data_IF_891431019006
#
_entry.id   IF_891431019006
#
_cell.length_a   1.000
_cell.length_b   1.000
_cell.length_c   1.000
_cell.angle_alpha   90.00
_cell.angle_beta   90.00
_cell.angle_gamma   90.00
#
_symmetry.space_group_name_H-M   'P 1'
#
loop_
_entity.id
_entity.type
_entity.pdbx_description
1 polymer ?
#
# COMPACT_ATOMS: atom_id res chain seq x y z
N UNK A 1 28.18 -7.95 24.89
CA UNK A 1 27.05 -6.89 25.24
C UNK A 1 27.21 -5.80 25.71
N UNK A 2 27.50 -5.82 27.04
CA UNK A 2 27.45 -4.15 27.29
C UNK A 2 28.01 -3.26 26.58
N UNK A 3 29.23 -3.44 25.51
CA UNK A 3 29.71 -3.03 24.57
C UNK A 3 28.24 -2.36 23.44
N UNK A 4 27.95 -3.46 23.25
CA UNK A 4 26.53 -2.99 22.04
C UNK A 4 25.76 -2.06 22.56
N UNK A 5 25.59 -2.50 24.11
CA UNK A 5 24.35 -1.87 24.78
C UNK A 5 24.66 0.01 25.34
N UNK A 6 25.65 0.18 25.70
CA UNK A 6 26.46 1.04 25.98
C UNK A 6 27.17 2.06 25.30
N UNK A 7 27.54 1.65 24.09
CA UNK A 7 28.49 2.21 22.88
C UNK A 7 28.26 2.20 21.13
N UNK A 8 27.70 0.66 21.02
CA UNK A 8 27.25 0.72 19.80
C UNK A 8 26.28 1.28 19.58
N UNK A 9 25.00 0.47 20.16
CA UNK A 9 23.64 1.08 20.09
C UNK A 9 23.13 2.80 20.20
N UNK A 10 24.14 3.09 20.88
CA UNK A 10 23.92 4.94 21.01
C UNK A 10 24.38 5.42 19.83
N UNK A 11 25.80 4.72 19.45
CA UNK A 11 26.35 5.47 18.43
C UNK A 11 25.27 5.32 16.90
N UNK A 12 24.63 4.43 16.59
CA UNK A 12 23.78 3.65 15.62
C UNK A 12 22.67 4.83 15.78
N UNK A 13 21.99 5.09 16.92
CA UNK A 13 21.03 5.70 17.48
C UNK A 13 21.59 7.36 16.49
N UNK A 14 22.70 8.10 16.64
CA UNK A 14 23.07 9.45 16.59
C UNK A 14 23.98 9.29 15.28
N UNK A 15 23.96 8.34 14.43
CA UNK A 15 24.58 7.58 13.50
C UNK A 15 24.75 9.24 12.36
N UNK A 16 23.39 10.11 11.85
CA UNK A 16 23.27 10.99 11.07
C UNK A 16 23.19 12.70 11.41
N UNK A 17 23.53 12.45 12.79
CA UNK A 17 24.34 13.77 13.23
C UNK A 17 23.25 14.99 13.15
N UNK A 18 22.15 15.21 12.32
CA UNK A 18 21.30 16.24 12.02
C UNK A 18 20.19 15.40 12.93
N UNK A 19 19.71 16.24 13.76
CA UNK A 19 18.35 15.91 14.56
C UNK A 19 17.25 15.68 13.90
N UNK A 20 17.11 16.40 12.71
CA UNK A 20 16.59 17.12 11.87
C UNK A 20 15.64 15.73 10.95
N UNK A 21 16.94 14.61 10.50
CA UNK A 21 16.72 13.87 9.89
C UNK A 21 15.98 12.75 10.26
N UNK A 22 15.34 12.45 8.73
CA UNK A 22 14.24 10.57 8.84
C UNK A 22 14.65 10.18 9.64
N UNK A 23 16.20 9.82 9.69
CA UNK A 23 16.78 8.40 10.32
C UNK A 23 16.60 8.96 11.72
N UNK A 24 17.34 10.42 12.25
CA UNK A 24 16.98 10.50 13.83
C UNK A 24 15.76 10.75 14.25
N UNK A 25 14.86 11.17 13.71
CA UNK A 25 13.43 10.99 14.21
C UNK A 25 13.09 9.62 14.55
N UNK A 26 13.19 8.59 13.76
CA UNK A 26 13.14 7.29 13.70
C UNK A 26 13.79 6.61 14.80
N UNK A 27 14.73 6.80 15.03
CA UNK A 27 15.55 6.51 15.62
C UNK A 27 15.12 7.06 17.46
N UNK A 28 14.86 8.14 17.41
CA UNK A 28 14.92 8.74 19.00
C UNK A 28 14.98 7.96 20.13
N UNK A 29 13.20 7.12 19.90
CA UNK A 29 12.85 6.47 20.70
C UNK A 29 13.13 4.83 20.59
N UNK A 30 14.18 4.61 19.94
CA UNK A 30 14.74 3.38 19.92
C UNK A 30 15.73 2.88 20.91
N UNK A 31 14.68 1.65 21.46
CA UNK A 31 15.61 0.99 22.57
C UNK A 31 16.41 -0.49 21.88
N UNK A 32 17.33 -0.74 22.13
CA UNK A 32 18.17 -1.98 22.66
C UNK A 32 17.52 -3.13 23.68
N UNK A 33 17.26 -3.86 22.72
CA UNK A 33 16.21 -5.36 23.28
C UNK A 33 16.37 -6.72 23.08
N UNK A 34 18.15 -6.72 22.66
CA UNK A 34 18.25 -8.64 22.42
C UNK A 34 18.43 -8.35 23.96
N UNK A 35 17.51 -9.93 24.50
CA UNK A 35 17.88 -9.83 25.73
C UNK A 35 19.01 -10.80 26.85
N UNK A 36 19.86 -11.13 25.76
CA UNK A 36 21.08 -12.09 26.02
C UNK A 36 22.38 -11.86 24.90
N UNK A 37 23.40 -12.34 25.86
CA UNK A 37 24.80 -12.02 24.70
C UNK A 37 24.76 -13.27 23.90
N UNK A 38 24.13 -14.05 23.92
CA UNK A 38 24.19 -15.64 23.11
C UNK A 38 23.40 -15.29 21.72
N UNK A 39 22.56 -14.53 22.28
CA UNK A 39 21.06 -14.30 21.04
C UNK A 39 22.04 -12.91 20.26
N UNK A 40 22.91 -12.23 20.88
CA UNK A 40 23.53 -10.94 19.98
C UNK A 40 24.45 -11.52 19.21
N UNK A 41 25.49 -11.96 19.63
CA UNK A 41 26.05 -13.08 19.12
C UNK A 41 25.93 -13.78 18.27
N UNK A 42 25.01 -14.63 17.87
CA UNK A 42 24.14 -15.31 16.71
C UNK A 42 23.73 -14.13 15.73
N UNK A 43 23.26 -13.13 16.13
CA UNK A 43 22.85 -11.62 15.41
C UNK A 43 23.80 -11.20 14.60
N UNK A 44 24.85 -10.99 15.39
CA UNK A 44 26.36 -10.71 14.65
C UNK A 44 26.90 -11.58 13.57
N UNK A 45 26.97 -12.82 13.77
CA UNK A 45 27.21 -14.07 12.94
C UNK A 45 26.68 -13.80 11.98
N UNK A 46 25.03 -14.00 11.79
CA UNK A 46 24.10 -13.85 10.81
C UNK A 46 24.32 -12.99 9.48
N UNK A 47 24.53 -11.51 10.39
CA UNK A 47 24.81 -10.42 9.89
C UNK A 47 26.00 -10.48 8.93
N UNK A 48 27.04 -10.90 9.56
CA UNK A 48 28.49 -10.96 8.88
C UNK A 48 27.98 -12.01 7.71
N UNK A 49 27.40 -13.21 7.69
CA UNK A 49 26.96 -13.93 6.59
C UNK A 49 26.59 -13.30 5.43
N UNK A 50 25.25 -12.27 6.46
CA UNK A 50 25.03 -11.92 4.86
C UNK A 50 25.43 -10.84 4.52
N UNK A 51 26.50 -9.84 4.95
CA UNK A 51 27.58 -9.23 4.47
C UNK A 51 28.29 -9.51 3.74
N UNK A 52 28.66 -10.92 3.73
CA UNK A 52 29.50 -11.64 3.32
C UNK A 52 28.94 -11.82 1.42
N UNK A 53 27.93 -12.46 1.48
CA UNK A 53 27.09 -12.92 0.86
C UNK A 53 26.76 -11.44 -0.41
N UNK A 54 26.37 -10.14 -0.12
CA UNK A 54 26.32 -9.30 -0.46
C UNK A 54 27.07 -8.49 -1.66
N UNK A 55 28.61 -8.43 -0.89
CA UNK A 55 29.37 -8.02 -1.29
C UNK A 55 30.32 -9.24 -2.56
N UNK A 56 30.03 -10.64 -2.54
CA UNK A 56 29.80 -11.71 -3.19
C UNK A 56 29.12 -11.39 -4.77
N UNK A 57 28.09 -10.78 -4.17
CA UNK A 57 27.06 -10.54 -5.20
C UNK A 57 27.18 -9.55 -6.31
N UNK A 58 26.69 -9.63 -7.80
CA UNK A 58 26.99 -8.03 -8.32
C UNK A 58 25.33 -7.35 -8.87
N UNK A 59 24.87 -8.03 -7.91
CA UNK A 59 23.35 -7.36 -7.76
C UNK A 59 23.24 -6.05 -7.09
N UNK A 60 22.40 -5.20 -8.53
CA UNK A 60 22.65 -3.83 -7.84
C UNK A 60 21.77 -3.17 -6.51
N UNK A 61 20.92 -4.32 -6.24
CA UNK A 61 19.87 -3.73 -4.65
C UNK A 61 19.95 -4.78 -3.77
N UNK A 62 20.75 -5.85 -3.29
CA UNK A 62 20.51 -6.54 -2.59
C UNK A 62 20.15 -6.45 -1.00
N UNK A 63 20.51 -4.89 -0.71
CA UNK A 63 20.35 -4.06 0.86
C UNK A 63 18.80 -4.50 1.07
N UNK A 64 18.28 -4.02 -0.08
CA UNK A 64 16.82 -3.96 -0.10
C UNK A 64 15.79 -5.25 -0.09
N UNK A 65 16.49 -5.83 -0.88
CA UNK A 65 15.78 -7.53 -1.03
C UNK A 65 16.00 -8.27 0.09
N UNK A 66 17.28 -8.02 1.01
CA UNK A 66 17.09 -8.60 1.87
C UNK A 66 16.71 -8.16 3.03
N UNK A 67 16.41 -6.92 2.90
CA UNK A 67 15.25 -6.22 4.16
C UNK A 67 14.14 -6.82 4.00
N UNK A 68 13.58 -6.72 2.72
CA UNK A 68 12.66 -7.31 2.66
C UNK A 68 11.88 -9.07 2.41
N UNK A 69 13.24 -9.66 2.23
CA UNK A 69 13.34 -10.83 3.13
C UNK A 69 13.03 -11.10 4.49
N UNK A 70 14.05 -10.55 5.25
CA UNK A 70 13.75 -10.19 6.67
C UNK A 70 12.42 -10.13 7.21
N UNK A 71 11.52 -9.15 6.37
CA UNK A 71 10.42 -8.76 6.79
C UNK A 71 9.39 -9.59 6.64
N UNK A 72 9.41 -10.28 5.54
CA UNK A 72 8.20 -11.85 5.06
C UNK A 72 8.73 -12.90 6.18
N UNK A 73 9.93 -12.90 6.80
CA UNK A 73 9.88 -14.34 7.96
C UNK A 73 9.74 -13.60 9.24
N UNK A 74 9.68 -12.07 9.73
CA UNK A 74 8.95 -11.51 10.64
C UNK A 74 7.06 -11.56 10.40
N UNK A 75 7.26 -11.68 9.37
CA UNK A 75 5.51 -11.75 8.92
C UNK A 75 5.24 -13.10 9.42
N UNK A 76 5.73 -14.06 8.35
CA UNK A 76 5.08 -15.75 8.28
C UNK A 76 5.39 -15.72 10.34
N UNK A 77 6.45 -15.52 10.65
CA UNK A 77 6.41 -15.81 12.35
C UNK A 77 5.14 -15.99 12.78
N UNK A 78 4.50 -14.97 12.70
CA UNK A 78 2.94 -14.56 13.71
C UNK A 78 3.61 -13.77 14.63
N UNK A 79 4.85 -13.03 15.41
CA UNK A 79 5.06 -12.48 16.14
C UNK A 79 4.00 -11.05 16.18
N UNK A 80 3.87 -10.10 14.74
CA UNK A 80 3.22 -9.07 14.91
C UNK A 80 1.96 -8.98 14.48
N UNK A 81 1.15 -10.20 14.26
CA UNK A 81 -0.25 -9.92 13.78
C UNK A 81 -0.75 -8.97 12.54
N UNK A 82 0.30 -8.60 12.29
CA UNK A 82 -0.33 -7.65 10.74
C UNK A 82 -0.16 -8.05 9.37
N UNK A 83 -1.12 -7.63 9.07
CA UNK A 83 -1.47 -8.25 7.64
C UNK A 83 -0.52 -7.30 6.53
N UNK A 84 -0.06 -7.86 6.05
CA UNK A 84 0.97 -7.45 4.81
C UNK A 84 0.62 -7.79 3.45
N UNK A 85 0.54 -7.20 2.34
CA UNK A 85 0.07 -7.34 1.40
C UNK A 85 1.23 -7.85 0.48
N UNK A 86 0.80 -8.85 -0.64
CA UNK A 86 2.04 -9.92 -1.24
C UNK A 86 2.63 -8.66 -2.02
N UNK A 87 3.91 -9.46 -2.46
CA UNK A 87 4.42 -8.23 -2.89
C UNK A 87 4.06 -8.11 -4.39
N UNK A 88 3.83 -8.99 -5.08
CA UNK A 88 3.46 -9.32 -6.36
C UNK A 88 2.02 -9.03 -6.65
N UNK A 89 1.32 -8.65 -5.38
CA UNK A 89 -0.17 -7.64 -5.68
C UNK A 89 0.50 -6.02 -5.62
N UNK A 90 1.00 -6.07 -4.56
CA UNK A 90 1.73 -4.28 -4.91
C UNK A 90 1.96 -4.00 -5.76
N UNK A 91 3.09 -4.67 -6.48
CA UNK A 91 4.07 -4.99 -7.77
C UNK A 91 2.83 -4.70 -8.57
N UNK A 92 1.41 -5.49 -8.66
CA UNK A 92 0.48 -5.11 -10.06
C UNK A 92 -0.40 -4.10 -9.55
N UNK A 93 -0.36 -3.50 -8.70
CA UNK A 93 -1.41 -2.24 -7.99
C UNK A 93 -0.22 -1.36 -8.63
N UNK A 94 0.86 -1.10 -8.09
CA UNK A 94 1.82 0.55 -8.98
C UNK A 94 2.14 0.35 -10.37
N UNK A 95 2.31 -1.05 -10.97
CA UNK A 95 2.13 -0.69 -12.28
C UNK A 95 0.75 -0.65 -13.15
N UNK A 96 -0.11 -0.90 -12.62
CA UNK A 96 -1.42 -0.37 -13.13
C UNK A 96 -1.60 0.67 -12.87
N UNK A 97 -1.15 1.46 -11.86
CA UNK A 97 -1.00 3.23 -11.70
C UNK A 97 -0.39 3.77 -12.65
N UNK A 98 0.80 2.87 -12.96
CA UNK A 98 2.35 3.77 -13.75
C UNK A 98 2.48 4.98 -12.52
N UNK A 99 3.11 5.27 -11.86
CA UNK A 99 3.36 6.28 -10.98
C UNK A 99 4.57 7.32 -12.00
N UNK A 100 4.34 8.88 -11.86
CA UNK A 100 4.55 9.51 -12.31
C UNK A 100 5.86 10.67 -11.51
N UNK A 101 7.18 11.08 -12.27
CA UNK A 101 8.07 11.71 -11.99
C UNK A 101 7.54 13.09 -10.30
N UNK A 102 6.58 13.30 -10.96
CA UNK A 102 5.81 15.02 -10.38
C UNK A 102 5.12 14.31 -9.63
N UNK A 103 4.56 12.83 -8.86
CA UNK A 103 3.61 12.56 -8.48
C UNK A 103 3.53 13.15 -6.46
N UNK A 104 2.95 12.58 -6.00
CA UNK A 104 2.81 12.66 -4.40
C UNK A 104 2.31 11.80 -4.00
N UNK A 105 2.97 10.57 -3.73
CA UNK A 105 2.45 9.49 -3.35
C UNK A 105 1.87 9.23 -1.97
N UNK A 106 0.77 8.85 -1.57
CA UNK A 106 0.77 8.20 -0.05
C UNK A 106 -0.12 7.08 0.26
N UNK A 107 0.61 6.31 1.45
CA UNK A 107 -0.03 5.76 1.76
C UNK A 107 -0.58 5.94 3.43
N UNK A 108 -1.79 5.99 3.31
CA UNK A 108 -2.27 6.76 4.61
C UNK A 108 -2.64 5.48 5.81
N UNK A 109 -2.47 4.21 5.24
CA UNK A 109 -1.88 2.92 6.39
C UNK A 109 -1.21 2.10 5.53
N UNK A 110 0.24 2.58 5.74
CA UNK A 110 1.49 2.47 5.42
C UNK A 110 2.16 0.83 5.71
N UNK A 111 2.05 0.77 6.79
CA UNK A 111 2.70 -0.76 7.80
C UNK A 111 3.73 -0.04 7.61
N UNK A 112 4.45 -1.22 6.68
CA UNK A 112 6.37 -0.99 6.54
C UNK A 112 6.24 -0.79 5.25
N UNK A 113 5.89 0.08 4.61
CA UNK A 113 6.10 1.10 3.53
C UNK A 113 5.71 0.35 2.20
N UNK A 114 5.69 -1.27 2.39
CA UNK A 114 5.83 -1.80 0.65
C UNK A 114 5.35 -1.02 -0.29
N UNK A 115 3.97 -0.72 -0.52
CA UNK A 115 3.48 0.32 -1.61
C UNK A 115 4.37 1.20 -2.07
N UNK A 116 5.22 2.29 -1.07
CA UNK A 116 5.77 3.23 -1.43
C UNK A 116 7.31 2.95 -1.77
N UNK A 117 7.71 2.08 -1.20
CA UNK A 117 8.62 1.04 -1.84
C UNK A 117 8.51 0.44 -3.23
N UNK A 118 7.71 -0.15 -3.43
CA UNK A 118 7.32 -0.30 -5.07
C UNK A 118 7.20 0.77 -5.75
N UNK A 119 6.25 1.87 -5.16
CA UNK A 119 6.36 2.91 -6.11
C UNK A 119 8.04 3.46 -6.37
N UNK A 120 8.77 3.31 -5.28
CA UNK A 120 9.98 4.34 -5.82
C UNK A 120 10.88 3.55 -6.51
N UNK A 121 10.91 2.01 -6.37
CA UNK A 121 11.48 0.70 -7.51
C UNK A 121 10.73 1.20 -9.00
N UNK A 122 9.70 1.25 -8.84
CA UNK A 122 8.93 1.19 -10.25
C UNK A 122 9.35 2.46 -10.82
N UNK A 123 9.75 3.59 -10.44
CA UNK A 123 9.68 5.09 -10.74
C UNK A 123 11.38 5.01 -11.20
N UNK A 124 12.35 3.92 -10.42
CA UNK A 124 13.42 4.04 -10.57
C UNK A 124 13.96 3.30 -11.68
N UNK A 125 13.18 2.12 -12.22
CA UNK A 125 13.11 1.21 -13.09
C UNK A 125 12.38 1.71 -14.48
N UNK A 126 11.19 2.79 -14.63
CA UNK A 126 10.98 2.98 -15.63
C UNK A 126 11.09 4.75 -15.99
N UNK A 127 11.33 5.16 -14.95
CA UNK A 127 11.49 6.92 -14.68
C UNK A 127 12.78 7.35 -14.45
N UNK A 128 14.00 6.39 -14.67
CA UNK A 128 14.93 6.85 -14.03
C UNK A 128 15.68 8.05 -14.94
N UNK A 129 15.62 7.90 -16.20
CA UNK A 129 16.14 9.28 -16.66
C UNK A 129 15.83 10.66 -16.71
N UNK A 130 14.54 10.50 -16.34
CA UNK A 130 13.51 11.74 -16.05
C UNK A 130 13.90 12.26 -14.96
N UNK A 131 13.98 11.42 -14.07
CA UNK A 131 14.57 11.52 -12.38
C UNK A 131 15.38 11.88 -11.95
N UNK A 132 16.52 11.20 -12.30
CA UNK A 132 17.76 10.77 -11.49
C UNK A 132 18.67 12.06 -12.88
N UNK A 133 18.43 12.93 -13.21
CA UNK A 133 19.37 13.40 -14.56
C UNK A 133 18.36 14.94 -14.41
N UNK A 134 17.88 15.66 -13.57
CA UNK A 134 16.95 16.61 -12.97
C UNK A 134 17.26 16.51 -12.37
N UNK A 135 18.02 17.42 -11.47
CA UNK A 135 17.96 18.06 -9.98
C UNK A 135 16.69 18.33 -9.60
N UNK A 136 15.82 18.62 -9.64
CA UNK A 136 14.82 19.14 -8.63
C UNK A 136 13.68 18.31 -9.33
N UNK A 137 14.07 17.19 -9.68
CA UNK A 137 13.29 15.78 -10.03
C UNK A 137 13.60 14.80 -8.91
N UNK A 138 15.21 14.85 -8.66
CA UNK A 138 15.64 14.22 -8.31
C UNK A 138 15.68 14.52 -6.46
N UNK A 139 15.17 16.07 -6.44
CA UNK A 139 15.20 16.32 -4.86
C UNK A 139 13.89 16.28 -4.57
N UNK A 140 12.45 16.04 -5.59
CA UNK A 140 11.29 15.87 -4.93
C UNK A 140 11.42 14.56 -4.74
N UNK A 141 11.77 13.38 -5.77
CA UNK A 141 11.42 12.27 -5.50
C UNK A 141 12.42 11.72 -3.80
N UNK A 142 13.31 12.18 -3.32
CA UNK A 142 14.51 12.09 -2.29
C UNK A 142 13.67 12.32 -1.20
N UNK A 143 12.89 13.82 -1.49
CA UNK A 143 12.63 14.12 -0.09
C UNK A 143 11.36 14.87 0.02
N UNK A 144 10.43 14.71 -1.17
CA UNK A 144 9.10 15.40 -1.41
C UNK A 144 8.01 14.57 -1.91
N UNK A 145 8.09 13.18 -2.16
CA UNK A 145 7.04 12.66 -3.07
C UNK A 145 6.29 11.28 -2.50
N UNK A 146 6.94 10.86 -1.09
CA UNK A 146 6.40 10.00 -0.87
C UNK A 146 5.79 10.05 0.79
N UNK A 147 4.97 9.56 1.13
CA UNK A 147 4.11 9.82 1.99
C UNK A 147 3.09 8.86 2.92
N UNK A 148 3.82 7.92 3.98
CA UNK A 148 2.76 6.97 4.78
C UNK A 148 2.82 7.07 6.06
N UNK A 149 1.55 7.26 6.77
CA UNK A 149 0.74 7.35 8.26
C UNK A 149 0.77 5.81 8.73
N UNK A 150 0.89 5.79 9.70
CA UNK A 150 0.20 4.43 10.27
C UNK A 150 0.05 4.95 12.23
N UNK A 151 -0.71 4.08 12.67
CA UNK A 151 -0.70 4.44 14.48
C UNK A 151 0.44 3.55 15.33
N UNK A 152 0.61 2.36 14.21
CA UNK A 152 1.84 1.57 14.95
C UNK A 152 3.39 2.18 15.02
N UNK A 153 4.02 2.53 16.18
CA UNK A 153 5.48 3.31 15.84
C UNK A 153 6.76 2.44 15.45
N UNK A 154 6.54 0.68 15.97
CA UNK A 154 7.41 -0.11 15.25
C UNK A 154 7.35 -0.11 13.82
N UNK A 155 6.06 -0.49 13.28
CA UNK A 155 5.58 -0.11 11.57
C UNK A 155 6.33 1.32 11.10
N UNK A 156 6.56 1.91 11.51
CA UNK A 156 6.93 3.51 10.97
C UNK A 156 8.02 2.98 11.27
N UNK A 157 9.01 2.65 12.09
CA UNK A 157 10.47 2.66 11.89
C UNK A 157 10.63 1.77 11.06
N UNK A 158 10.19 0.50 11.03
CA UNK A 158 10.32 -0.51 9.71
C UNK A 158 10.24 0.04 8.20
N UNK A 159 9.47 0.71 8.41
CA UNK A 159 8.72 1.80 6.98
C UNK A 159 9.84 2.43 6.43
N UNK A 160 10.23 3.61 7.57
CA UNK A 160 11.27 4.13 7.06
C UNK A 160 12.72 3.47 6.81
N UNK A 161 13.15 2.74 7.70
CA UNK A 161 13.85 1.77 7.09
C UNK A 161 14.40 1.00 5.72
N UNK A 162 12.79 0.42 5.71
CA UNK A 162 12.17 -0.39 4.32
C UNK A 162 12.97 0.93 2.92
N UNK A 163 11.96 2.06 3.14
CA UNK A 163 12.35 3.19 2.21
C UNK A 163 13.71 3.30 2.16
N UNK A 164 14.23 4.22 3.26
CA UNK A 164 15.48 4.47 3.42
C UNK A 164 16.74 3.43 2.49
N UNK A 165 16.55 1.94 3.01
CA UNK A 165 17.73 0.87 2.07
C UNK A 165 17.28 0.80 0.68
N UNK A 166 15.71 1.29 0.18
CA UNK A 166 15.62 1.39 -1.30
C UNK A 166 16.26 3.11 -1.92
N UNK A 167 17.43 3.41 -1.20
CA UNK A 167 17.43 4.58 -1.44
C UNK A 167 16.52 5.74 -1.67
N UNK A 168 15.70 5.78 -1.04
CA UNK A 168 14.94 7.20 -0.80
C UNK A 168 15.56 7.44 1.03
N UNK A 169 15.94 9.07 0.56
CA UNK A 169 17.12 9.63 1.74
C UNK A 169 15.83 9.88 3.03
N UNK A 170 14.87 10.77 2.71
CA UNK A 170 14.24 11.38 3.83
C UNK A 170 12.52 11.14 3.07
N UNK A 171 11.66 9.54 3.43
CA UNK A 171 10.61 9.49 3.49
C UNK A 171 9.90 10.23 4.77
N UNK A 172 8.53 10.41 4.18
CA UNK A 172 7.82 11.44 5.25
C UNK A 172 7.09 10.24 5.85
N UNK A 173 7.47 9.57 6.93
CA UNK A 173 6.70 8.55 7.41
C UNK A 173 6.45 9.18 9.07
N UNK A 174 5.41 9.15 9.25
CA UNK A 174 4.57 9.92 10.63
C UNK A 174 3.83 8.99 11.20
N UNK A 175 3.61 9.12 12.72
CA UNK A 175 2.58 8.36 13.35
C UNK A 175 1.21 9.26 13.48
N UNK A 176 0.45 8.58 12.88
CA UNK A 176 -0.73 9.13 12.57
C UNK A 176 -2.40 8.58 12.65
N UNK A 177 -3.23 9.18 13.38
CA UNK A 177 -4.61 8.55 13.26
C UNK A 177 -5.42 9.17 12.13
N UNK A 178 -5.02 8.14 10.71
CA UNK A 178 -5.44 8.77 9.21
C UNK A 178 -7.50 8.77 9.68
N UNK A 179 -7.98 8.35 10.14
CA UNK A 179 -9.24 8.39 10.20
C UNK A 179 -10.07 9.96 11.44
N UNK A 180 -8.98 10.36 12.62
CA UNK A 180 -8.99 11.45 12.85
C UNK A 180 -9.17 12.73 12.48
N UNK A 181 -9.74 13.52 13.73
CA UNK A 181 -9.62 15.36 12.90
C UNK A 181 -8.40 16.13 12.87
N UNK A 182 -7.29 15.01 13.42
CA UNK A 182 -6.08 15.43 14.02
C UNK A 182 -5.29 15.67 12.64
N UNK A 183 -5.86 14.64 11.15
CA UNK A 183 -5.12 14.39 9.88
C UNK A 183 -6.20 15.89 9.29
N UNK A 184 -4.98 16.55 8.98
CA UNK A 184 -5.05 18.10 8.45
C UNK A 184 -5.03 17.69 6.67
N UNK A 185 -4.68 17.19 5.71
CA UNK A 185 -4.77 16.06 5.07
C UNK A 185 -5.48 16.48 3.74
N UNK A 186 -5.93 17.34 2.87
CA UNK A 186 -7.17 17.58 2.00
C UNK A 186 -6.21 18.01 0.20
N UNK A 187 -6.82 17.29 -0.38
CA UNK A 187 -6.67 17.75 -1.69
C UNK A 187 -5.14 18.33 -1.83
N UNK A 188 -4.29 17.11 -1.34
CA UNK A 188 -2.61 17.02 -1.23
C UNK A 188 -1.84 16.20 -2.24
N UNK A 189 -2.47 14.45 -2.13
CA UNK A 189 -1.87 13.49 -3.15
C UNK A 189 -2.70 13.53 -4.63
N UNK A 190 -1.66 13.01 -5.34
CA UNK A 190 -1.77 13.30 -6.58
C UNK A 190 -1.96 11.18 -6.54
N UNK A 191 -1.73 10.12 -6.17
CA UNK A 191 -1.81 9.51 -6.62
C UNK A 191 -1.73 8.27 -4.58
N UNK A 192 -3.03 7.68 -4.32
CA UNK A 192 -3.28 6.88 -2.97
C UNK A 192 -2.65 5.56 -3.59
N UNK A 193 -1.84 4.84 -2.89
CA UNK A 193 -1.96 3.60 -2.92
C UNK A 193 -2.19 2.81 -1.39
N UNK A 194 -2.82 1.78 -1.21
CA UNK A 194 -3.67 1.44 0.35
C UNK A 194 -3.85 -0.35 -0.20
N UNK A 195 -4.03 -0.76 1.32
CA UNK A 195 -4.25 -1.89 1.95
C UNK A 195 -5.15 -1.75 3.41
N UNK A 196 -5.97 -0.97 3.99
CA UNK A 196 -6.41 -0.43 5.07
C UNK A 196 -6.95 -1.35 5.76
N UNK A 197 -6.98 -1.94 6.82
CA UNK A 197 -7.62 -2.90 7.77
C UNK A 197 -8.55 -2.99 7.28
N UNK A 198 -8.77 -4.52 7.18
CA UNK A 198 -10.36 -5.23 6.52
C UNK A 198 -11.20 -5.31 7.51
N UNK A 199 -10.99 -4.42 8.93
CA UNK A 199 -12.29 -4.78 10.13
C UNK A 199 -11.33 -3.76 11.02
N UNK A 200 -12.43 -3.29 11.49
CA UNK A 200 -12.44 -2.11 13.04
C UNK A 200 -13.54 -0.94 12.87
N UNK A 201 -13.84 -1.64 14.06
CA UNK A 201 -15.04 -0.28 14.33
C UNK A 201 -14.51 0.97 15.78
N UNK A 202 -14.68 1.72 15.06
CA UNK A 202 -13.96 3.32 16.09
C UNK A 202 -15.28 3.81 16.49
N UNK A 203 -15.13 4.52 17.35
CA UNK A 203 -16.05 5.20 18.18
C UNK A 203 -16.49 6.50 17.31
N UNK A 204 -17.56 6.89 17.27
CA UNK A 204 -17.75 8.19 16.18
C UNK A 204 -17.22 9.41 16.39
N UNK A 205 -17.54 9.42 17.98
CA UNK A 205 -16.18 11.06 18.03
C UNK A 205 -14.95 10.93 18.11
N UNK A 206 -14.29 10.04 17.61
CA UNK A 206 -12.85 9.80 17.49
C UNK A 206 -12.73 10.13 15.20
N UNK A 207 -13.63 9.72 14.77
CA UNK A 207 -13.72 9.95 13.61
C UNK A 207 -13.98 11.27 13.28
N UNK A 208 -12.84 11.77 12.16
CA UNK A 208 -13.73 13.52 11.50
C UNK A 208 -14.50 13.55 10.86
N UNK A 209 -15.30 14.25 11.54
CA UNK A 209 -17.07 14.94 11.32
C UNK A 209 -17.03 15.02 9.24
N UNK A 210 -15.87 15.57 8.89
CA UNK A 210 -15.83 15.02 7.14
C UNK A 210 -16.37 14.35 6.53
N UNK A 211 -16.04 13.22 6.94
CA UNK A 211 -15.54 11.58 6.60
C UNK A 211 -17.02 10.80 6.83
N UNK A 212 -17.87 11.25 8.42
CA UNK A 212 -18.68 11.04 8.33
C UNK A 212 -20.42 11.77 7.61
N UNK A 213 -20.06 12.69 6.87
CA UNK A 213 -20.84 13.21 6.06
C UNK A 213 -20.72 12.47 4.87
N UNK A 214 -19.66 11.95 4.12
CA UNK A 214 -19.52 11.32 3.07
C UNK A 214 -20.13 9.70 3.68
N UNK A 215 -19.90 8.98 4.29
CA UNK A 215 -20.42 7.85 5.36
C UNK A 215 -20.23 7.97 6.36
N UNK A 216 -21.74 8.09 7.02
CA UNK A 216 -21.92 8.00 8.71
C UNK A 216 -21.64 6.30 8.65
N UNK A 217 -20.88 5.88 9.66
CA UNK A 217 -20.66 4.23 9.56
C UNK A 217 -19.20 4.95 10.99
N UNK A 218 -19.64 3.34 11.44
CA UNK A 218 -18.59 2.90 12.34
C UNK A 218 -17.22 2.22 11.43
N UNK A 219 -17.20 1.60 10.88
CA UNK A 219 -16.40 0.64 9.98
C UNK A 219 -15.63 1.28 9.31
N UNK A 220 -14.14 1.02 9.34
CA UNK A 220 -12.92 1.76 8.89
C UNK A 220 -12.83 1.60 7.70
N UNK A 221 -13.16 -0.03 7.10
CA UNK A 221 -12.81 -0.15 5.41
C UNK A 221 -13.14 0.85 4.78
N UNK A 222 -14.75 1.37 5.05
CA UNK A 222 -15.18 2.20 4.83
C UNK A 222 -15.24 3.99 4.44
N UNK A 223 -14.47 4.08 5.73
CA UNK A 223 -13.71 5.25 6.55
C UNK A 223 -12.69 5.83 5.55
N UNK A 224 -11.95 4.77 5.71
CA UNK A 224 -10.77 4.84 4.30
C UNK A 224 -10.98 5.37 3.38
N UNK A 225 -12.17 4.62 2.63
CA UNK A 225 -12.11 5.45 1.16
C UNK A 225 -12.89 6.97 1.18
N UNK A 226 -13.83 7.30 2.11
CA UNK A 226 -14.03 8.39 1.95
C UNK A 226 -13.11 9.26 2.72
N UNK A 227 -12.15 8.84 3.53
CA UNK A 227 -10.74 9.65 3.62
C UNK A 227 -9.85 9.41 2.26
N UNK A 228 -9.59 8.89 1.46
CA UNK A 228 -8.55 9.20 -0.06
C UNK A 228 -9.61 9.86 -0.99
N UNK A 229 -10.35 10.15 -1.09
CA UNK A 229 -11.24 10.97 -1.42
C UNK A 229 -11.41 12.15 -1.00
N UNK A 230 -11.57 12.64 0.00
CA UNK A 230 -10.88 13.42 1.53
C UNK A 230 -9.39 14.30 0.38
N UNK A 231 -8.48 13.04 0.49
CA UNK A 231 -6.90 13.37 0.79
C UNK A 231 -6.16 13.44 -0.47
N UNK A 232 -6.89 13.09 -1.68
CA UNK A 232 -6.81 13.36 -3.36
C UNK A 232 -7.20 14.57 -3.67
N UNK A 233 -5.97 15.53 -4.56
CA UNK A 233 -6.64 16.12 -5.33
C UNK A 233 -7.53 16.25 -6.72
N UNK A 234 -7.55 17.18 -7.25
CA UNK A 234 -8.80 16.65 -8.46
C UNK A 234 -7.97 16.29 -9.20
N UNK A 235 -8.67 15.10 -10.29
CA UNK A 235 -7.71 14.78 -10.43
C UNK A 235 -6.50 13.41 -10.33
N UNK A 236 -6.37 13.58 -9.02
CA UNK A 236 -5.58 12.77 -8.18
C UNK A 236 -6.80 10.94 -8.02
N UNK A 237 -5.48 9.70 -8.33
CA UNK A 237 -5.98 8.45 -8.99
C UNK A 237 -5.36 8.04 -7.29
N UNK A 238 -6.64 6.98 -7.20
CA UNK A 238 -6.55 6.05 -5.90
C UNK A 238 -6.22 4.53 -6.65
N UNK A 239 -5.35 3.53 -6.07
CA UNK A 239 -5.69 1.85 -5.91
C UNK A 239 -5.38 1.42 -4.71
N UNK A 240 -7.05 0.85 -4.06
CA UNK A 240 -7.09 0.01 -3.06
C UNK A 240 -7.22 -1.21 -2.58
N UNK A 241 -6.90 -1.89 -1.93
CA UNK A 241 -7.90 -3.21 -1.31
C UNK A 241 -8.65 -2.69 -0.33
N UNK A 242 -10.15 -3.79 -0.99
CA UNK A 242 -11.17 -3.56 -0.16
C UNK A 242 -11.28 -5.12 0.35
N UNK A 243 -12.24 -5.46 1.27
CA UNK A 243 -12.82 -7.03 1.71
C UNK A 243 -14.19 -6.62 0.71
N UNK A 244 -14.32 -7.65 0.03
CA UNK A 244 -15.65 -7.96 -0.74
C UNK A 244 -17.03 -7.31 0.05
N UNK A 245 -17.33 -7.46 1.24
CA UNK A 245 -18.44 -6.84 1.82
C UNK A 245 -18.76 -5.53 1.23
N UNK A 246 -17.80 -4.51 1.19
CA UNK A 246 -17.48 -3.07 0.44
C UNK A 246 -18.16 -2.79 -0.98
N UNK A 247 -18.23 -4.29 -1.87
CA UNK A 247 -18.72 -4.76 -3.09
C UNK A 247 -20.08 -4.36 -3.24
N UNK A 248 -20.99 -5.25 -2.17
CA UNK A 248 -21.96 -5.44 -2.05
C UNK A 248 -22.97 -5.21 -0.70
N UNK A 249 -22.26 -4.83 0.27
CA UNK A 249 -23.04 -4.52 1.59
C UNK A 249 -23.98 -3.85 1.31
N UNK A 250 -25.29 -4.20 1.71
CA UNK A 250 -26.55 -3.41 1.92
C UNK A 250 -26.90 -2.28 2.92
N UNK A 251 -26.18 -2.24 3.77
CA UNK A 251 -26.28 -0.62 4.73
C UNK A 251 -26.37 0.31 3.92
N UNK A 252 -26.95 1.45 4.41
CA UNK A 252 -26.43 3.06 3.98
C UNK A 252 -25.49 3.36 3.57
N UNK A 253 -24.34 3.38 4.83
CA UNK A 253 -23.08 3.37 4.56
C UNK A 253 -22.62 2.80 3.72
N UNK A 254 -22.92 1.40 3.23
CA UNK A 254 -21.96 0.76 1.57
C UNK A 254 -22.20 1.40 0.89
N UNK A 255 -24.02 1.47 0.32
CA UNK A 255 -24.55 2.31 -0.74
C UNK A 255 -24.17 3.66 -0.97
N UNK A 256 -23.54 4.80 0.52
CA UNK A 256 -23.67 5.59 -0.02
C UNK A 256 -22.09 6.06 -0.39
N UNK A 257 -21.09 5.06 -0.14
CA UNK A 257 -19.38 5.37 -0.17
C UNK A 257 -19.65 4.51 -1.81
N UNK A 258 -20.20 3.37 -1.96
CA UNK A 258 -20.15 3.28 -3.63
C UNK A 258 -20.43 4.27 -4.66
N UNK A 259 -21.83 4.57 -4.18
CA UNK A 259 -22.69 6.12 -5.31
C UNK A 259 -21.73 7.22 -4.67
N UNK A 260 -20.91 7.40 -4.09
CA UNK A 260 -20.02 8.63 -4.22
C UNK A 260 -18.46 7.85 -5.29
N UNK A 261 -17.77 7.02 -5.02
CA UNK A 261 -17.33 6.50 -6.39
C UNK A 261 -17.33 6.54 -7.66
N UNK A 262 -18.95 5.75 -7.54
CA UNK A 262 -19.59 5.86 -8.83
C UNK A 262 -20.07 7.00 -9.66
N UNK A 263 -21.00 8.43 -8.50
CA UNK A 263 -21.81 9.23 -9.18
C UNK A 263 -20.47 10.58 -8.94
N UNK A 264 -20.28 10.95 -7.91
CA UNK A 264 -19.52 11.63 -7.25
C UNK A 264 -18.16 12.15 -8.27
N UNK A 265 -17.53 10.85 -8.77
CA UNK A 265 -16.38 10.60 -8.85
C UNK A 265 -16.27 9.80 -10.26
N UNK A 266 -15.07 9.26 -10.57
CA UNK A 266 -14.33 8.03 -11.42
C UNK A 266 -14.24 6.92 -10.89
N UNK A 267 -15.17 5.77 -10.74
CA UNK A 267 -14.79 4.68 -10.89
C UNK A 267 -14.57 3.81 -12.38
N UNK A 268 -12.78 3.55 -12.26
CA UNK A 268 -12.53 3.18 -13.38
C UNK A 268 -12.75 1.76 -13.26
N UNK A 269 -12.22 0.56 -12.38
CA UNK A 269 -12.25 -0.63 -12.16
C UNK A 269 -12.01 -1.36 -10.78
N UNK A 270 -12.89 -2.61 -10.59
CA UNK A 270 -12.54 -3.94 -9.70
C UNK A 270 -12.24 -4.70 -10.52
N UNK A 271 -10.64 -5.05 -9.57
CA UNK A 271 -10.51 -6.81 -9.62
C UNK A 271 -10.87 -7.45 -8.68
N UNK A 272 -11.27 -8.39 -8.77
CA UNK A 272 -11.67 -9.33 -7.79
C UNK A 272 -10.76 -10.35 -7.31
N UNK A 273 -10.41 -10.52 -6.26
CA UNK A 273 -9.45 -11.39 -5.74
C UNK A 273 -10.10 -12.41 -5.03
N UNK A 274 -9.37 -13.71 -5.54
CA UNK A 274 -10.01 -14.84 -4.44
C UNK A 274 -9.86 -15.26 -3.21
N UNK A 275 -10.42 -15.85 -2.22
CA UNK A 275 -10.10 -16.09 -1.06
C UNK A 275 -8.70 -16.77 -0.88
N UNK A 276 -7.53 -16.26 -0.06
CA UNK A 276 -6.33 -17.36 -0.12
C UNK A 276 -5.49 -16.49 -0.59
N UNK A 277 -5.35 -15.38 -1.30
CA UNK A 277 -4.29 -14.50 -1.98
C UNK A 277 -3.39 -13.84 -0.69
N UNK A 278 -4.00 -13.51 0.79
CA UNK A 278 -3.97 -13.11 1.89
C UNK A 278 -3.47 -14.21 2.91
N UNK A 279 -3.35 -15.09 2.38
CA UNK A 279 -3.19 -16.10 3.32
C UNK A 279 -1.35 -16.39 3.92
N UNK A 280 -1.31 -16.36 5.36
CA UNK A 280 -1.94 -16.95 6.07
C UNK A 280 -2.47 -16.31 7.07
N UNK A 281 -2.79 -15.01 6.45
CA UNK A 281 -3.34 -13.40 7.32
C UNK A 281 -4.88 -13.54 7.32
N UNK A 282 -5.38 -13.61 6.04
CA UNK A 282 -6.85 -13.32 5.92
C UNK A 282 -7.25 -14.43 4.71
N UNK A 283 -8.37 -15.59 4.93
CA UNK A 283 -9.00 -16.21 4.57
C UNK A 283 -10.03 -15.54 3.52
N UNK A 284 -10.47 -14.09 3.70
CA UNK A 284 -11.33 -13.40 2.87
C UNK A 284 -11.22 -13.12 1.41
N UNK A 285 -12.07 -13.15 0.54
CA UNK A 285 -11.99 -12.55 -0.56
C UNK A 285 -12.06 -11.43 -0.38
N UNK A 286 -11.06 -10.46 -1.25
CA UNK A 286 -10.83 -9.09 -1.46
C UNK A 286 -11.23 -8.10 -2.93
N UNK A 287 -11.13 -7.16 -3.40
CA UNK A 287 -11.10 -6.38 -4.15
C UNK A 287 -9.96 -5.39 -4.07
N UNK A 288 -9.32 -5.09 -5.48
CA UNK A 288 -8.97 -3.96 -5.52
C UNK A 288 -9.59 -2.93 -6.57
N UNK A 289 -10.07 -1.57 -5.91
CA UNK A 289 -10.85 -0.41 -6.58
C UNK A 289 -9.63 0.45 -7.01
N UNK A 290 -10.02 0.74 -8.37
CA UNK A 290 -9.23 1.87 -8.84
C UNK A 290 -10.17 2.90 -9.39
N UNK A 291 -9.95 4.21 -8.87
CA UNK A 291 -10.82 5.42 -9.32
C UNK A 291 -10.21 6.68 -9.06
N UNK A 292 -10.53 7.93 -9.80
CA UNK A 292 -9.85 9.11 -9.38
C UNK A 292 -10.86 9.91 -8.86
N UNK A 293 -10.34 10.73 -8.48
CA UNK A 293 -11.01 11.79 -7.98
C UNK A 293 -11.33 13.01 -8.32
N UNK A 294 -12.54 13.13 -9.25
CA UNK A 294 -13.08 13.93 -9.64
C UNK A 294 -13.94 14.94 -9.68
N UNK A 295 -14.56 15.04 -8.54
CA UNK A 295 -15.65 15.75 -8.07
C UNK A 295 -17.37 15.91 -8.61
N UNK A 296 -16.98 15.65 -9.60
CA UNK A 296 -18.37 15.97 -10.49
C UNK A 296 -18.67 14.50 -11.25
N UNK A 297 -18.23 13.19 -11.10
CA UNK A 297 -18.78 12.30 -11.56
C UNK A 297 -17.75 11.72 -12.52
N UNK A 298 -18.09 11.46 -13.99
CA UNK A 298 -17.08 10.91 -14.94
C UNK A 298 -17.42 9.06 -15.18
N UNK A 299 -17.71 8.47 -14.46
CA UNK A 299 -17.99 7.09 -14.81
C UNK A 299 -19.08 6.95 -15.74
N UNK A 300 -18.52 6.14 -16.92
CA UNK A 300 -19.11 5.81 -17.45
C UNK A 300 -19.08 4.67 -17.91
N UNK A 301 -18.39 3.78 -17.91
CA UNK A 301 -18.35 2.23 -17.50
C UNK A 301 -17.27 2.28 -16.52
N UNK A 302 -17.18 1.11 -15.99
CA UNK A 302 -16.52 0.22 -14.82
C UNK A 302 -15.96 -1.06 -15.46
N UNK A 303 -14.20 -1.15 -15.64
CA UNK A 303 -14.22 -2.50 -15.84
C UNK A 303 -13.57 -3.22 -14.84
N UNK A 304 -14.26 -4.61 -14.53
CA UNK A 304 -14.22 -5.75 -14.10
C UNK A 304 -13.43 -6.96 -14.56
N UNK A 305 -12.86 -7.11 -13.13
CA UNK A 305 -11.66 -8.55 -13.57
C UNK A 305 -12.34 -9.81 -12.45
N UNK A 306 -12.20 -11.19 -12.95
CA UNK A 306 -12.55 -11.49 -12.06
C UNK A 306 -11.25 -12.55 -12.05
N UNK A 307 -10.27 -11.88 -11.08
CA UNK A 307 -9.10 -12.98 -10.67
C UNK A 307 -8.72 -14.29 -10.40
N UNK A 308 -8.74 -15.37 -10.67
CA UNK A 308 -8.94 -16.62 -9.92
C UNK A 308 -7.17 -17.27 -9.35
N UNK A 309 -6.03 -16.35 -9.62
CA UNK A 309 -5.00 -17.13 -9.91
C UNK A 309 -3.86 -15.85 -9.90
N UNK A 310 -2.84 -15.72 -8.46
CA UNK A 310 -1.96 -15.07 -8.41
C UNK A 310 -0.37 -15.63 -8.31
N UNK A 311 -0.41 -16.78 -9.00
CA UNK A 311 0.60 -17.00 -9.38
C UNK A 311 1.21 -18.06 -8.06
N UNK A 312 0.10 -18.26 -7.22
CA UNK A 312 0.61 -18.84 -5.54
C UNK A 312 -0.27 -19.89 -5.25
N UNK A 313 -0.59 -20.99 -4.76
CA UNK A 313 -1.11 -21.84 -4.21
C UNK A 313 -2.48 -20.89 -3.40
N UNK A 314 -3.60 -21.07 -3.34
CA UNK A 314 -4.39 -20.40 -2.21
C UNK A 314 -4.25 -20.25 -1.06
N UNK A 315 -3.73 -22.08 -0.24
CA UNK A 315 -3.45 -22.42 0.71
C UNK A 315 -2.92 -21.41 1.50
N UNK A 316 -2.58 -21.99 2.76
CA UNK A 316 -1.70 -21.28 4.06
C UNK A 316 -0.51 -21.45 3.36
N UNK A 317 0.30 -22.87 2.82
CA UNK A 317 1.48 -22.65 1.83
C UNK A 317 1.84 -21.61 1.01
N UNK A 318 1.06 -21.24 0.19
CA UNK A 318 1.15 -20.13 -0.55
C UNK A 318 2.77 -20.62 -1.65
N UNK A 319 2.62 -21.68 -1.86
CA UNK A 319 3.58 -22.31 -3.02
C UNK A 319 3.04 -21.69 -4.36
N UNK A 320 4.91 -21.57 -5.01
CA UNK A 320 4.39 -21.10 -6.51
C UNK A 320 3.86 -22.08 -7.32
N UNK A 321 2.55 -22.08 -8.41
CA UNK A 321 1.82 -22.21 -9.14
C UNK A 321 2.21 -21.85 -10.88
N UNK A 322 1.56 -22.36 -11.90
CA UNK A 322 1.76 -22.13 -13.20
C UNK A 322 0.49 -20.84 -13.53
N UNK A 323 -0.89 -20.90 -12.67
CA UNK A 323 -1.83 -20.18 -12.77
C UNK A 323 -1.53 -18.89 -12.49
N UNK A 324 -1.51 -18.03 -13.22
CA UNK A 324 -1.30 -16.43 -12.91
C UNK A 324 -1.85 -15.51 -13.47
N UNK A 325 -2.65 -15.01 -12.86
CA UNK A 325 -3.91 -13.96 -13.76
C UNK A 325 -2.94 -11.85 -13.95
N UNK A 326 -1.99 -12.07 -13.14
CA UNK A 326 -1.70 -10.78 -13.20
C UNK A 326 -1.09 -10.26 -14.11
N UNK A 327 0.22 -11.12 -14.92
CA UNK A 327 0.26 -10.30 -16.45
C UNK A 327 -0.91 -10.42 -17.40
N UNK A 328 -1.79 -10.88 -17.11
CA UNK A 328 -3.63 -10.69 -18.00
C UNK A 328 -4.62 -9.61 -17.51
N UNK A 329 -4.34 -9.38 -16.51
CA UNK A 329 -4.79 -8.01 -15.80
C UNK A 329 -4.07 -7.15 -15.96
N UNK A 330 -2.76 -6.64 -16.39
CA UNK A 330 -1.90 -5.43 -16.40
C UNK A 330 -2.39 -5.47 -17.93
N UNK A 331 -2.32 -6.36 -18.89
CA UNK A 331 -2.03 -5.81 -20.17
C UNK A 331 -2.90 -5.69 -21.04
N UNK A 332 -4.29 -6.33 -20.21
CA UNK A 332 -5.74 -5.68 -20.61
C UNK A 332 -6.06 -4.25 -19.78
N UNK A 333 -5.71 -4.10 -18.82
CA UNK A 333 -5.75 -2.89 -18.08
C UNK A 333 -4.99 -1.64 -19.32
N UNK A 334 -4.20 -1.90 -19.36
CA UNK A 334 -3.24 -1.10 -20.58
C UNK A 334 -3.73 -0.55 -22.09
N UNK A 335 -4.73 -1.80 -22.07
CA UNK A 335 -5.20 -1.38 -23.42
C UNK A 335 -7.02 -1.88 -23.57
N UNK A 336 -7.15 -0.99 -22.77
CA UNK A 336 -9.12 -0.72 -22.04
C UNK A 336 -10.26 -0.90 -23.53
N UNK A 337 -9.52 -0.14 -24.57
CA UNK A 337 -10.28 -0.47 -25.86
C UNK A 337 -10.62 -1.36 -26.44
N UNK A 338 -9.53 -2.44 -26.20
CA UNK A 338 -9.75 -3.71 -27.02
C UNK A 338 -10.87 -4.73 -25.79
N UNK A 339 -10.84 -4.33 -24.48
CA UNK A 339 -12.21 -4.63 -23.58
C UNK A 339 -13.32 -4.45 -23.96
N UNK A 340 -14.02 -3.30 -24.48
CA UNK A 340 -15.29 -2.75 -24.69
C UNK A 340 -16.20 -4.05 -25.45
N UNK A 341 -16.08 -5.10 -26.24
CA UNK A 341 -16.59 -6.32 -27.02
C UNK A 341 -16.85 -7.52 -25.84
N UNK A 342 -16.12 -7.39 -24.62
CA UNK A 342 -16.31 -8.85 -23.90
C UNK A 342 -17.20 -9.18 -23.20
N UNK A 343 -17.49 -10.10 -23.51
CA UNK A 343 -19.16 -10.81 -22.77
C UNK A 343 -18.85 -10.93 -21.68
N UNK A 344 -20.11 -11.16 -20.60
CA UNK A 344 -19.64 -10.91 -18.94
C UNK A 344 -19.39 -12.45 -18.71
N UNK A 345 -19.27 -13.43 -19.24
CA UNK A 345 -19.22 -14.44 -19.26
C UNK A 345 -17.56 -14.53 -19.08
N UNK A 346 -16.74 -14.01 -19.82
CA UNK A 346 -15.54 -13.87 -19.88
C UNK A 346 -14.66 -13.24 -18.18
N UNK A 347 -13.37 -13.64 -18.03
CA UNK A 347 -12.25 -13.28 -17.04
C UNK A 347 -12.58 -11.72 -16.58
N UNK A 348 -12.69 -10.99 -17.88
CA UNK A 348 -12.87 -9.34 -17.51
C UNK A 348 -13.77 -8.83 -18.71
N UNK A 349 -14.61 -7.73 -18.31
CA UNK A 349 -15.57 -6.92 -19.00
C UNK A 349 -16.01 -5.59 -18.37
N UNK A 350 -16.95 -4.76 -19.48
CA UNK A 350 -17.31 -3.70 -18.83
C UNK A 350 -18.48 -3.65 -18.23
N UNK A 351 -18.72 -2.86 -17.24
CA UNK A 351 -19.87 -2.74 -16.82
C UNK A 351 -20.66 -1.14 -16.78
N UNK A 352 -21.84 -0.69 -18.03
CA UNK A 352 -22.54 0.72 -18.03
C UNK A 352 -22.80 1.02 -16.49
N UNK A 353 -22.21 2.22 -16.36
CA UNK A 353 -23.12 3.26 -14.88
C UNK A 353 -24.50 2.51 -14.48
N UNK A 354 -24.99 2.97 -15.84
CA UNK A 354 -26.51 2.66 -15.60
C UNK A 354 -26.98 1.20 -14.95
N UNK A 355 -26.75 0.16 -15.30
CA UNK A 355 -26.57 -0.70 -14.99
C UNK A 355 -26.33 -1.21 -13.38
N UNK A 356 -25.19 -0.37 -12.83
CA UNK A 356 -24.48 -0.42 -11.54
C UNK A 356 -25.74 0.31 -10.79
N UNK A 357 -26.33 1.56 -11.05
CA UNK A 357 -27.12 2.06 -10.74
C UNK A 357 -28.26 1.35 -10.41
N UNK A 358 -28.57 0.74 -11.60
CA UNK A 358 -30.38 0.24 -11.63
C UNK A 358 -30.23 -1.46 -10.42
N UNK A 359 -28.72 -1.36 -10.24
CA UNK A 359 -28.79 -2.78 -9.54
C UNK A 359 -28.06 -2.01 -7.76
N UNK A 360 -28.84 -0.86 -7.79
CA UNK A 360 -28.59 -0.31 -6.30
C UNK A 360 -26.89 -0.19 -5.81
N UNK A 361 -26.07 0.06 -6.92
CA UNK A 361 -24.99 0.07 -6.49
C UNK A 361 -23.99 -1.04 -6.48
N UNK A 362 -24.25 -2.29 -6.67
CA UNK A 362 -23.24 -3.54 -6.81
C UNK A 362 -22.53 -3.74 -7.48
N UNK A 363 -21.19 -3.45 -6.83
CA UNK A 363 -20.05 -3.86 -7.51
C UNK A 363 -19.29 -5.18 -7.40
N UNK A 364 -20.22 -6.16 -7.04
CA UNK A 364 -19.75 -7.42 -6.96
C UNK A 364 -19.46 -7.95 -8.38
N UNK A 365 -18.89 -9.17 -8.34
CA UNK A 365 -18.97 -9.65 -10.06
C UNK A 365 -19.75 -10.39 -10.20
N UNK A 366 -20.66 -11.07 -9.20
CA UNK A 366 -21.93 -12.37 -9.82
C UNK A 366 -23.08 -11.45 -9.99
#
# INVERSE_FOLDING_TARGET
YATMQEWVFPFIKNLHGDKNSAYSKYMDDAIFKLPTPLLLSKVVDALDEIYRLMNESQAVDVRGDTYEYLLSKIAQSGLNGQFRTPRHIIKMMVELMDPKADEIICAPACGTSGFLVAAGEYLKENRKEEIFFDRQKKDHYMNHMFFGYDMDRTMLRIGAMNMMTHGIDNPYIEYRDSLSDQNPDKEKYSLILANPPFKGSLDADTVSADLLKVCKTKKTELLFLALFLRMLKIGGRCACIVPDGVLFGSSTAHKAIRKELVDGNRLEAVISMPSGVFKPYAGVSTAILIFTKTGHGGTDNVWFYDMQADGLSLDDKRSPVQENDIPDIIARFKNLDAEKNRARTEKSFFVPKQEIVDNGYDLSIN
#
